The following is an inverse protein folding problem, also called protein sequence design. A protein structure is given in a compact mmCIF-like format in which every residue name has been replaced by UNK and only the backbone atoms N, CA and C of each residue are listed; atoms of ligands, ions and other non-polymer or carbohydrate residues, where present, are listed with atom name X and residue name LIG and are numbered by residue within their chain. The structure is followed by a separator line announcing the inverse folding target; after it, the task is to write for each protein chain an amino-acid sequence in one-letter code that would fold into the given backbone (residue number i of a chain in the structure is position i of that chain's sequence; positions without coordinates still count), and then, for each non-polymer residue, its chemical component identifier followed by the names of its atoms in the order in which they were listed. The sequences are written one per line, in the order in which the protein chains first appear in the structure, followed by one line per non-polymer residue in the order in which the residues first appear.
data_IF_891037762640
#
_entry.id   IF_891037762640
#
_cell.length_a   1.000
_cell.length_b   1.000
_cell.length_c   1.000
_cell.angle_alpha   90.00
_cell.angle_beta   90.00
_cell.angle_gamma   90.00
#
_symmetry.space_group_name_H-M   'P 1'
#
loop_
_entity.id
_entity.type
_entity.pdbx_description
1 polymer ?
#
# COMPACT_ATOMS: atom_id res chain seq x y z
N UNK A 1 15.25 -12.29 -31.61
CA UNK A 1 16.27 -12.28 -30.35
C UNK A 1 16.75 -10.87 -30.03
N UNK A 2 16.31 -10.04 -29.18
CA UNK A 2 17.00 -8.83 -28.41
C UNK A 2 16.86 -9.36 -27.18
N UNK A 3 17.82 -9.55 -26.59
CA UNK A 3 18.29 -9.99 -25.09
C UNK A 3 18.55 -8.25 -24.95
N UNK A 4 18.50 -8.12 -23.17
CA UNK A 4 19.19 -8.97 -22.40
C UNK A 4 18.10 -8.69 -20.83
N UNK A 5 18.28 -9.57 -20.22
CA UNK A 5 18.93 -9.11 -18.65
C UNK A 5 18.15 -7.93 -18.17
N UNK A 6 17.05 -8.38 -16.69
CA UNK A 6 16.16 -8.08 -15.83
C UNK A 6 16.84 -7.22 -14.98
N UNK A 7 18.42 -6.78 -15.06
CA UNK A 7 18.85 -5.84 -14.02
C UNK A 7 18.08 -4.45 -13.52
N UNK A 8 17.88 -4.40 -14.04
CA UNK A 8 17.13 -2.53 -14.07
C UNK A 8 15.87 -2.88 -12.44
N UNK A 9 15.59 -3.81 -12.16
CA UNK A 9 14.34 -4.22 -11.32
C UNK A 9 15.28 -3.47 -9.59
N UNK A 10 16.44 -4.41 -9.92
CA UNK A 10 16.78 -4.00 -8.47
C UNK A 10 17.86 -2.63 -7.96
N UNK A 11 17.95 -2.58 -8.88
CA UNK A 11 18.86 -0.82 -8.91
C UNK A 11 18.32 0.44 -8.56
N UNK A 12 16.39 0.11 -8.63
CA UNK A 12 15.53 0.61 -8.59
C UNK A 12 14.98 1.12 -7.40
N UNK A 13 14.84 -0.49 -6.43
CA UNK A 13 14.99 -0.82 -5.47
C UNK A 13 16.11 -0.44 -4.60
N UNK A 14 16.71 1.01 -4.66
CA UNK A 14 17.70 1.67 -4.47
C UNK A 14 17.96 0.77 -3.04
N UNK A 15 19.16 1.43 -2.55
CA UNK A 15 19.51 1.42 -0.98
C UNK A 15 19.09 3.08 -0.27
N UNK A 16 17.73 3.37 -0.36
CA UNK A 16 17.64 4.46 0.34
C UNK A 16 16.47 4.04 1.83
N UNK A 17 16.78 3.80 2.78
CA UNK A 17 17.50 5.78 3.18
C UNK A 17 16.05 5.63 4.58
N UNK A 18 17.00 5.29 5.50
CA UNK A 18 15.70 4.80 7.15
C UNK A 18 15.48 6.72 7.52
N UNK A 19 15.11 7.80 6.64
CA UNK A 19 14.20 8.59 6.67
C UNK A 19 13.40 9.25 6.06
N UNK A 20 12.27 8.19 4.82
CA UNK A 20 11.73 8.78 3.94
C UNK A 20 10.48 8.80 5.01
N UNK A 21 9.70 9.72 4.90
CA UNK A 21 8.48 10.60 4.99
C UNK A 21 7.66 10.55 3.86
N UNK A 22 6.48 9.68 4.25
CA UNK A 22 5.18 9.51 2.78
C UNK A 22 4.87 11.49 2.70
N UNK A 23 4.23 11.17 1.79
CA UNK A 23 3.66 12.87 1.48
C UNK A 23 2.50 13.57 3.01
N UNK A 24 2.49 12.41 3.78
CA UNK A 24 1.57 12.94 5.33
C UNK A 24 3.32 13.35 6.04
N UNK A 25 4.08 13.20 6.22
CA UNK A 25 5.17 13.79 6.48
C UNK A 25 5.88 12.76 8.07
N UNK A 26 4.89 10.99 7.76
CA UNK A 26 5.06 10.03 8.82
C UNK A 26 6.27 9.36 7.90
N UNK A 27 7.01 8.81 8.97
CA UNK A 27 7.68 7.79 9.16
C UNK A 27 7.36 6.26 8.82
N UNK A 28 8.19 6.24 7.70
CA UNK A 28 7.66 4.58 7.66
C UNK A 28 7.95 3.64 9.03
N UNK A 29 7.07 3.03 10.00
CA UNK A 29 7.33 2.26 11.23
C UNK A 29 8.83 1.08 10.36
N UNK A 30 9.37 1.14 11.58
CA UNK A 30 10.48 -0.12 11.12
C UNK A 30 10.28 -1.76 11.38
N UNK A 31 9.10 -1.56 10.88
CA UNK A 31 8.79 -3.20 10.48
C UNK A 31 9.41 -3.52 9.00
N UNK A 32 9.78 -4.65 8.98
CA UNK A 32 10.56 -5.56 7.60
C UNK A 32 9.72 -5.45 6.50
N UNK A 33 9.95 -4.83 5.39
CA UNK A 33 9.37 -4.56 4.33
C UNK A 33 9.18 -6.28 3.96
N UNK A 34 7.88 -7.18 4.03
CA UNK A 34 7.67 -8.34 3.39
C UNK A 34 7.06 -7.89 1.80
N UNK A 35 7.76 -8.75 1.00
CA UNK A 35 7.69 -8.40 -0.23
C UNK A 35 6.90 -9.59 -0.90
N UNK A 36 5.74 -10.21 0.14
CA UNK A 36 4.51 -10.91 0.32
C UNK A 36 3.51 -10.37 -0.56
N UNK A 37 2.61 -10.71 -0.71
CA UNK A 37 1.23 -10.84 -1.06
C UNK A 37 0.59 -9.87 0.37
N UNK A 38 0.19 -8.55 0.10
CA UNK A 38 -0.32 -8.11 1.35
C UNK A 38 -1.51 -8.95 2.50
N UNK A 39 -0.93 -8.92 3.95
CA UNK A 39 -2.03 -9.75 4.64
C UNK A 39 -3.00 -8.67 5.29
N UNK A 40 -4.12 -9.27 5.75
CA UNK A 40 -5.22 -8.96 6.42
C UNK A 40 -5.14 -7.79 8.02
N UNK A 41 -4.09 -8.56 8.85
CA UNK A 41 -3.58 -7.57 9.21
C UNK A 41 -2.33 -6.41 9.51
N UNK A 42 -1.69 -6.61 8.11
CA UNK A 42 -0.67 -5.12 7.79
C UNK A 42 -1.77 -4.50 7.17
N UNK A 43 -2.82 -4.94 6.29
CA UNK A 43 -4.09 -4.19 6.21
C UNK A 43 -4.37 -3.15 7.05
N UNK A 44 -5.41 -4.08 8.12
CA UNK A 44 -6.27 -3.96 9.24
C UNK A 44 -5.14 -2.80 10.33
N UNK A 45 -3.85 -2.91 10.35
CA UNK A 45 -3.26 -1.89 11.22
C UNK A 45 -2.76 -0.35 9.87
N UNK A 46 -2.34 -1.01 9.27
CA UNK A 46 -2.68 0.78 7.96
C UNK A 46 -3.70 1.56 8.24
N UNK A 47 -5.03 0.48 8.42
CA UNK A 47 -6.28 1.57 7.85
C UNK A 47 -6.28 2.00 9.66
N UNK A 48 -5.61 1.36 10.80
CA UNK A 48 -5.86 2.61 12.11
C UNK A 48 -4.68 3.18 12.17
N UNK A 49 -3.54 2.88 11.39
CA UNK A 49 -2.76 4.57 11.37
C UNK A 49 -3.33 5.38 10.62
N UNK A 50 -3.81 5.25 9.93
CA UNK A 50 -4.93 6.69 9.12
C UNK A 50 -5.16 7.29 9.77
N UNK A 51 -4.52 9.12 9.31
CA UNK A 51 -4.90 10.11 10.39
C UNK A 51 -6.48 10.80 9.90
N UNK A 52 -7.16 11.02 11.02
CA UNK A 52 -8.54 11.52 10.81
C UNK A 52 -8.10 13.03 10.46
N UNK A 53 -9.48 13.59 9.46
CA UNK A 53 -9.61 15.00 9.58
C UNK A 53 -8.85 15.20 8.17
N UNK A 54 -8.46 14.19 7.50
CA UNK A 54 -7.62 14.64 5.95
C UNK A 54 -8.61 14.66 5.37
N UNK A 55 -8.56 15.94 4.09
CA UNK A 55 -9.13 15.90 2.81
C UNK A 55 -9.79 14.87 2.52
N UNK A 56 -11.04 15.29 1.75
CA UNK A 56 -11.72 13.91 1.39
C UNK A 56 -11.15 13.83 -0.08
N UNK A 57 -10.63 12.34 -0.84
CA UNK A 57 -10.28 12.34 -2.13
C UNK A 57 -11.12 12.94 -3.17
N UNK A 58 -10.93 12.45 -4.83
CA UNK A 58 -11.82 13.05 -5.42
C UNK A 58 -12.97 12.48 -5.54
N UNK A 59 -13.06 10.62 -4.79
CA UNK A 59 -14.23 10.21 -4.62
C UNK A 59 -14.90 10.51 -3.38
N UNK A 60 -14.95 11.71 -3.04
CA UNK A 60 -14.94 11.97 -1.93
C UNK A 60 -15.72 11.52 -0.57
N UNK A 61 -14.60 10.54 -0.39
CA UNK A 61 -14.67 9.60 0.39
C UNK A 61 -13.67 9.98 1.66
N UNK A 62 -14.52 10.28 3.03
CA UNK A 62 -13.49 10.33 4.18
C UNK A 62 -12.78 9.80 4.47
N UNK A 63 -11.74 9.70 5.48
CA UNK A 63 -10.54 8.79 5.65
C UNK A 63 -11.44 8.02 7.25
N UNK A 64 -12.42 8.98 7.80
CA UNK A 64 -12.81 8.20 8.94
C UNK A 64 -13.92 6.97 8.09
N UNK A 65 -14.53 7.40 7.40
CA UNK A 65 -15.15 6.20 6.25
C UNK A 65 -14.37 4.73 6.44
N UNK A 66 -13.11 4.42 6.14
CA UNK A 66 -12.03 3.78 6.13
C UNK A 66 -11.93 3.37 7.51
N UNK A 67 -12.02 4.32 8.43
CA UNK A 67 -11.88 3.34 9.89
C UNK A 67 -13.04 3.18 10.59
N UNK A 68 -14.10 3.49 10.11
CA UNK A 68 -15.63 3.15 10.41
C UNK A 68 -15.83 1.39 10.72
N UNK A 69 -15.55 0.60 9.81
CA UNK A 69 -15.77 -0.23 10.00
C UNK A 69 -14.45 -0.95 9.02
N UNK A 70 -13.20 -1.42 9.91
CA UNK A 70 -11.81 -1.86 10.45
C UNK A 70 -11.40 -3.35 9.11
N UNK A 71 -12.55 -4.07 9.69
CA UNK A 71 -12.88 -5.43 9.48
C UNK A 71 -13.20 -5.73 7.94
N UNK A 72 -14.22 -4.93 7.47
CA UNK A 72 -15.04 -4.86 6.26
C UNK A 72 -14.13 -4.18 5.36
N UNK A 73 -13.37 -3.57 5.77
CA UNK A 73 -12.91 -2.77 4.66
C UNK A 73 -11.49 -3.73 4.79
N UNK A 74 -10.91 -3.96 5.92
CA UNK A 74 -9.34 -4.99 5.44
C UNK A 74 -9.37 -5.94 4.73
N UNK A 75 -11.24 -6.11 4.51
CA UNK A 75 -11.50 -7.66 3.97
C UNK A 75 -11.63 -7.59 2.13
N UNK A 76 -12.06 -6.34 1.82
CA UNK A 76 -12.02 -5.81 0.66
C UNK A 76 -11.23 -5.16 -0.17
N UNK A 77 -10.30 -4.27 0.78
CA UNK A 77 -8.72 -4.59 0.44
C UNK A 77 -7.56 -5.56 0.06
N UNK A 78 -7.72 -6.05 1.22
CA UNK A 78 -6.92 -7.92 0.89
C UNK A 78 -7.53 -8.53 -0.37
N UNK A 79 -8.90 -8.55 -1.02
CA UNK A 79 -9.39 -8.82 -2.61
C UNK A 79 -8.40 -8.20 -3.74
N UNK A 80 -8.71 -6.92 -3.53
CA UNK A 80 -8.25 -6.08 -4.09
C UNK A 80 -6.56 -6.18 -4.56
N UNK A 81 -5.94 -6.14 -3.66
CA UNK A 81 -4.69 -6.29 -3.43
C UNK A 81 -3.61 -7.16 -4.07
N UNK A 82 -4.56 -8.35 -3.60
CA UNK A 82 -4.04 -9.96 -3.89
C UNK A 82 -4.35 -9.82 -5.60
N UNK A 83 -5.79 -9.41 -5.78
CA UNK A 83 -5.60 -8.89 -7.59
C UNK A 83 -4.45 -8.18 -8.06
N UNK A 84 -4.29 -7.32 -7.96
CA UNK A 84 -3.27 -6.46 -8.11
C UNK A 84 -1.84 -7.16 -8.37
N UNK A 85 -1.70 -7.94 -7.02
CA UNK A 85 -0.12 -8.61 -7.24
C UNK A 85 -0.29 -9.89 -7.80
N UNK A 86 -1.06 -10.51 -7.84
CA UNK A 86 -1.80 -11.93 -8.98
C UNK A 86 -1.67 -11.51 -10.48
N UNK A 87 -2.25 -9.99 -10.73
CA UNK A 87 -2.73 -10.08 -12.66
C UNK A 87 -0.97 -9.34 -12.90
N UNK A 88 -0.87 -8.27 -11.65
CA UNK A 88 0.43 -7.48 -12.38
C UNK A 88 -0.16 -6.13 -12.78
N UNK A 89 -1.79 -5.94 -13.00
CA UNK A 89 -2.23 -4.82 -13.74
C UNK A 89 -3.18 -4.36 -12.49
N UNK A 90 -3.83 -3.11 -12.53
CA UNK A 90 -4.82 -2.56 -12.32
C UNK A 90 -6.15 -2.54 -12.72
N UNK A 91 -6.96 -3.10 -11.87
CA UNK A 91 -8.61 -3.41 -12.33
C UNK A 91 -8.78 -2.10 -12.71
N UNK A 92 -9.39 -2.33 -14.22
CA UNK A 92 -10.15 -0.91 -14.68
C UNK A 92 -11.49 -0.44 -14.15
N UNK A 93 -11.79 0.96 -13.90
CA UNK A 93 -12.94 1.02 -13.10
C UNK A 93 -13.96 0.66 -14.07
#
# INVERSE_FOLDING_TARGET
MVGTDNTGYEDTMGRHGLEERNENGERFANLPIDVGPPTIEEISMAIRQIKIGKAAGPDNIPAEALKADVVANSRIHHILFNKIWDEKQVPKD
#
